data_IF_787309829406
#
_entry.id   IF_787309829406
#
_cell.length_a   1.000
_cell.length_b   1.000
_cell.length_c   1.000
_cell.angle_alpha   90.00
_cell.angle_beta   90.00
_cell.angle_gamma   90.00
#
_symmetry.space_group_name_H-M   'P 1'
#
loop_
_entity.id
_entity.type
_entity.pdbx_description
1 polymer ?
#
# COMPACT_ATOMS: atom_id res chain seq x y z
N UNK A 1 2.99 12.30 31.60
CA UNK A 1 1.53 12.33 31.25
C UNK A 1 1.42 13.11 29.97
N UNK A 2 1.45 14.03 29.55
CA UNK A 2 1.34 15.29 28.50
C UNK A 2 2.13 14.84 26.81
N UNK A 3 3.51 13.91 27.14
CA UNK A 3 4.03 13.51 25.90
C UNK A 3 3.17 12.65 24.48
N UNK A 4 2.82 11.59 25.58
CA UNK A 4 2.35 10.55 25.55
C UNK A 4 0.80 11.32 24.48
N UNK A 5 0.07 12.10 25.19
CA UNK A 5 -1.20 12.51 24.07
C UNK A 5 -0.89 13.42 22.64
N UNK A 6 0.34 13.69 22.84
CA UNK A 6 1.10 14.39 21.58
C UNK A 6 1.38 13.56 20.26
N UNK A 7 1.86 11.80 20.61
CA UNK A 7 1.79 11.23 19.66
C UNK A 7 1.14 10.20 19.08
N UNK A 8 -0.30 10.25 20.61
CA UNK A 8 -1.58 9.63 19.44
C UNK A 8 -2.08 11.02 18.38
N UNK A 9 -2.01 11.96 18.70
CA UNK A 9 -2.67 12.95 17.57
C UNK A 9 -1.68 12.73 16.77
N UNK A 10 -0.44 12.55 16.89
CA UNK A 10 0.44 12.80 15.74
C UNK A 10 0.22 11.41 14.60
N UNK A 11 0.09 9.86 14.89
CA UNK A 11 -0.01 9.06 14.20
C UNK A 11 -1.90 9.18 13.51
N UNK A 12 -2.35 9.54 14.63
CA UNK A 12 -4.05 9.60 13.91
C UNK A 12 -3.96 10.42 12.71
N UNK A 13 -3.33 12.09 12.89
CA UNK A 13 -3.35 12.66 11.50
C UNK A 13 -2.69 12.05 10.42
N UNK A 14 -1.74 11.60 10.73
CA UNK A 14 -0.80 11.10 9.55
C UNK A 14 -1.71 10.20 8.84
N UNK A 15 -1.69 8.88 9.75
CA UNK A 15 -2.53 7.62 8.67
C UNK A 15 -4.14 7.96 8.17
N UNK A 16 -5.08 9.14 8.87
CA UNK A 16 -6.02 9.62 8.00
C UNK A 16 -5.76 10.20 6.88
N UNK A 17 -4.36 11.40 6.77
CA UNK A 17 -4.20 12.11 5.76
C UNK A 17 -4.30 10.67 4.45
N UNK A 18 -3.16 9.80 4.84
CA UNK A 18 -2.93 9.03 3.80
C UNK A 18 -4.09 7.95 2.88
N UNK A 19 -5.11 8.04 3.98
CA UNK A 19 -6.46 7.23 3.80
C UNK A 19 -7.66 8.06 3.15
N UNK A 20 -7.08 9.45 3.59
CA UNK A 20 -8.03 10.38 3.01
C UNK A 20 -7.75 10.84 1.32
N UNK A 21 -6.43 10.90 1.35
CA UNK A 21 -5.92 10.68 -0.29
C UNK A 21 -6.15 9.18 -0.82
N UNK A 22 -6.18 8.36 -0.44
CA UNK A 22 -6.21 7.19 -0.85
C UNK A 22 -8.16 6.79 -1.34
N UNK A 23 -8.86 7.09 -0.65
CA UNK A 23 -10.15 7.43 -0.91
C UNK A 23 -10.48 8.72 -1.78
N UNK A 24 -9.79 9.36 -1.43
CA UNK A 24 -10.16 10.21 -2.53
C UNK A 24 -10.09 9.67 -4.05
N UNK A 25 -9.08 9.29 -4.12
CA UNK A 25 -8.66 8.60 -5.46
C UNK A 25 -9.92 7.17 -5.91
N UNK A 26 -10.45 6.14 -4.75
CA UNK A 26 -11.25 5.60 -4.84
C UNK A 26 -12.51 5.62 -5.10
N UNK A 27 -12.83 7.00 -4.71
CA UNK A 27 -14.47 7.31 -5.13
C UNK A 27 -14.74 7.38 -6.63
N UNK A 28 -14.19 7.40 -7.58
CA UNK A 28 -14.24 7.30 -8.68
C UNK A 28 -14.34 5.54 -9.18
N UNK A 29 -14.03 4.55 -8.48
CA UNK A 29 -14.73 3.16 -8.77
C UNK A 29 -15.12 2.60 -8.00
N UNK A 30 -16.55 2.97 -7.40
CA UNK A 30 -17.62 1.82 -7.36
C UNK A 30 -18.30 0.85 -8.60
N UNK A 31 -17.23 -0.03 -8.93
CA UNK A 31 -17.41 -1.08 -9.89
C UNK A 31 -17.15 -2.46 -9.19
N UNK A 32 -18.25 -3.48 -8.61
CA UNK A 32 -18.39 -4.29 -8.43
C UNK A 32 -17.97 -5.76 -9.47
N UNK A 33 -16.66 -5.66 -9.38
CA UNK A 33 -16.76 -6.97 -10.19
C UNK A 33 -16.36 -8.67 -9.54
N UNK A 34 -17.06 -9.31 -10.07
CA UNK A 34 -16.50 -10.45 -9.53
C UNK A 34 -15.47 -11.20 -9.96
N UNK A 35 -14.46 -11.34 -8.71
CA UNK A 35 -13.34 -11.77 -8.77
C UNK A 35 -13.66 -13.62 -9.31
N UNK A 36 -13.19 -13.16 -10.68
CA UNK A 36 -13.34 -14.89 -11.01
C UNK A 36 -11.09 -15.30 -10.68
N UNK A 37 -10.96 -15.48 -10.00
CA UNK A 37 -9.91 -16.41 -9.71
C UNK A 37 -9.83 -17.58 -11.25
N UNK A 38 -8.80 -17.28 -11.91
CA UNK A 38 -8.38 -18.23 -12.96
C UNK A 38 -7.36 -18.88 -12.21
N UNK A 39 -7.20 -20.40 -12.21
CA UNK A 39 -5.83 -21.06 -11.60
C UNK A 39 -5.50 -21.07 -13.04
N UNK A 40 -3.87 -20.51 -13.35
CA UNK A 40 -3.82 -20.75 -14.79
C UNK A 40 -3.07 -22.51 -14.48
N UNK A 41 -3.15 -23.16 -15.19
CA UNK A 41 -1.81 -24.43 -15.51
C UNK A 41 -1.03 -24.17 -16.01
N UNK A 42 0.42 -24.29 -15.50
CA UNK A 42 1.63 -24.41 -15.97
C UNK A 42 1.86 -25.14 -17.04
N UNK A 43 1.74 -24.97 -18.57
CA UNK A 43 2.35 -25.65 -19.30
C UNK A 43 4.12 -25.05 -19.63
N UNK A 44 5.04 -25.66 -19.20
CA UNK A 44 6.02 -25.69 -19.60
C UNK A 44 6.52 -25.91 -21.60
N UNK A 45 6.31 -24.82 -21.89
CA UNK A 45 7.14 -24.68 -23.49
C UNK A 45 7.47 -23.11 -23.11
N UNK A 46 8.52 -22.65 -24.12
CA UNK A 46 9.41 -21.49 -24.34
C UNK A 46 8.35 -20.51 -24.08
N UNK A 47 8.49 -19.56 -23.46
CA UNK A 47 6.95 -18.20 -23.36
C UNK A 47 7.71 -17.59 -23.68
N UNK A 48 7.25 -16.71 -24.86
CA UNK A 48 7.57 -15.36 -25.16
C UNK A 48 6.35 -14.76 -24.43
N UNK A 49 7.11 -14.05 -23.49
CA UNK A 49 6.29 -13.51 -21.83
C UNK A 49 5.53 -12.40 -22.53
N UNK A 50 4.27 -12.58 -22.64
CA UNK A 50 2.89 -11.70 -23.52
C UNK A 50 3.13 -9.84 -22.93
N UNK A 51 3.14 -9.64 -23.43
CA UNK A 51 3.50 -7.97 -22.20
C UNK A 51 1.89 -7.92 -22.29
N UNK A 52 1.58 -7.16 -20.88
CA UNK A 52 0.67 -6.39 -20.12
C UNK A 52 0.09 -5.29 -21.13
N UNK A 53 -1.29 -5.18 -21.53
CA UNK A 53 -1.34 -4.04 -21.71
C UNK A 53 -1.77 -3.03 -20.89
N UNK A 54 -1.76 -1.65 -21.75
CA UNK A 54 -1.94 -0.47 -21.05
C UNK A 54 -3.59 -0.68 -20.17
N UNK A 55 -4.49 -1.10 -20.91
CA UNK A 55 -6.11 -1.37 -19.86
C UNK A 55 -5.56 -2.10 -18.74
N UNK A 56 -4.94 -3.33 -18.83
CA UNK A 56 -4.62 -4.10 -17.95
C UNK A 56 -3.76 -3.99 -16.97
N UNK A 57 -2.81 -2.72 -17.38
CA UNK A 57 -1.99 -2.50 -16.68
C UNK A 57 -2.36 -1.33 -15.72
N UNK A 58 -3.31 -0.42 -15.79
CA UNK A 58 -4.45 0.62 -14.94
C UNK A 58 -5.35 -0.30 -13.99
N UNK A 59 -5.81 -1.02 -14.79
CA UNK A 59 -6.51 -2.26 -13.98
C UNK A 59 -5.97 -3.05 -13.08
N UNK A 60 -4.90 -3.28 -13.07
CA UNK A 60 -3.48 -3.79 -11.74
C UNK A 60 -3.34 -2.64 -10.99
N UNK A 61 -3.07 -1.53 -11.75
CA UNK A 61 -2.81 -0.42 -10.37
C UNK A 61 -3.94 -0.31 -9.55
N UNK A 62 -5.17 -0.17 -9.86
CA UNK A 62 -6.67 0.16 -9.03
C UNK A 62 -6.38 -1.14 -8.23
N UNK A 63 -6.58 -2.53 -8.57
CA UNK A 63 -7.07 -3.18 -7.82
C UNK A 63 -5.56 -3.34 -6.71
N UNK A 64 -4.21 -3.15 -6.80
CA UNK A 64 -3.67 -3.01 -6.04
C UNK A 64 -3.19 -1.70 -5.09
N UNK A 65 -4.19 -0.12 -5.64
CA UNK A 65 -4.86 0.42 -4.39
C UNK A 65 -5.42 0.66 -3.76
N UNK A 66 -6.53 -0.56 -4.03
CA UNK A 66 -7.44 -1.08 -3.36
C UNK A 66 -7.50 -1.66 -2.19
N UNK A 67 -6.66 -2.68 -2.34
CA UNK A 67 -5.71 -3.44 -1.41
C UNK A 67 -5.03 -3.01 -0.30
N UNK A 68 -4.08 -2.28 -1.07
CA UNK A 68 -3.46 -1.09 -0.26
C UNK A 68 -4.22 0.11 0.57
N UNK A 69 -5.10 0.13 0.73
CA UNK A 69 -5.94 1.33 1.26
C UNK A 69 -6.56 0.42 2.77
N UNK A 70 -7.25 -0.84 1.90
CA UNK A 70 -7.79 -1.46 2.90
C UNK A 70 -6.42 -2.26 4.28
N UNK A 71 -5.60 -2.83 3.46
CA UNK A 71 -4.40 -2.67 5.01
C UNK A 71 -4.44 -1.40 5.69
N UNK A 72 -3.94 -0.36 4.71
CA UNK A 72 -3.53 0.70 5.93
C UNK A 72 -4.69 1.14 6.53
N UNK A 73 -6.14 1.11 6.43
CA UNK A 73 -6.98 1.19 6.91
C UNK A 73 -7.35 0.22 8.73
N UNK A 74 -6.83 -1.19 8.09
CA UNK A 74 -6.64 -2.25 9.27
C UNK A 74 -5.45 -1.55 10.50
N UNK A 75 -4.03 -1.40 9.78
CA UNK A 75 -3.10 -0.60 10.16
C UNK A 75 -3.23 0.55 11.40
N UNK A 76 -4.67 1.63 10.97
CA UNK A 76 -4.74 2.65 11.57
C UNK A 76 -5.37 2.13 12.50
N UNK A 77 -6.39 1.51 12.39
CA UNK A 77 -7.08 0.71 13.53
C UNK A 77 -6.66 -0.04 14.74
N UNK A 78 -5.26 -1.01 14.18
CA UNK A 78 -4.80 -1.63 15.25
C UNK A 78 -3.78 -0.24 16.24
N UNK A 79 -3.11 0.79 15.26
CA UNK A 79 -2.45 1.49 15.76
C UNK A 79 -3.44 2.16 17.07
N UNK A 80 -4.50 2.70 16.82
CA UNK A 80 -5.69 3.00 17.80
C UNK A 80 -6.05 2.17 19.13
N UNK A 81 -6.22 1.07 18.73
CA UNK A 81 -6.62 0.39 19.61
C UNK A 81 -5.21 -0.18 20.47
N UNK A 82 -4.11 -0.06 19.81
CA UNK A 82 -3.03 -0.64 20.95
C UNK A 82 -2.48 0.76 22.14
N UNK A 83 -2.93 1.85 21.07
CA UNK A 83 -2.53 3.34 22.28
C UNK A 83 -3.76 3.16 22.93
N UNK A 84 -5.11 2.44 22.95
CA UNK A 84 -6.18 2.58 23.92
C UNK A 84 -6.15 1.50 24.97
N UNK A 85 -5.22 0.01 24.61
CA UNK A 85 -5.20 -0.57 25.50
C UNK A 85 -3.93 -1.15 25.66
N UNK A 86 -2.99 -1.04 26.32
CA UNK A 86 -1.52 -1.37 26.83
C UNK A 86 -1.48 -2.52 27.49
N UNK A 87 -2.38 -3.31 27.71
CA UNK A 87 -2.35 -4.36 28.27
C UNK A 87 -2.18 -5.68 27.23
N UNK A 88 -2.30 -5.53 25.93
CA UNK A 88 -2.71 -6.46 24.39
C UNK A 88 -1.67 -6.15 23.61
N UNK A 89 -0.50 -5.44 23.88
CA UNK A 89 0.25 -4.92 22.89
C UNK A 89 0.80 -5.90 21.79
N UNK A 90 0.95 -6.81 22.73
CA UNK A 90 1.94 -8.32 21.86
C UNK A 90 0.96 -8.46 20.36
N UNK A 91 -0.33 -8.59 21.03
CA UNK A 91 -1.41 -9.01 20.01
C UNK A 91 -1.46 -7.49 18.33
N UNK A 92 -1.21 -6.59 19.19
CA UNK A 92 -0.98 -5.40 18.00
C UNK A 92 -0.10 -5.61 17.25
N UNK A 93 1.10 -5.98 18.06
CA UNK A 93 2.37 -5.99 17.51
C UNK A 93 2.33 -7.12 16.49
N UNK A 94 1.83 -8.52 16.78
CA UNK A 94 1.68 -9.29 15.39
C UNK A 94 0.54 -9.22 14.47
N UNK A 95 -0.14 -8.32 14.78
CA UNK A 95 -0.94 -7.41 13.50
C UNK A 95 -0.18 -6.88 12.52
N UNK A 96 0.84 -5.86 12.99
CA UNK A 96 1.95 -5.62 11.92
C UNK A 96 2.88 -6.64 11.33
N UNK A 97 3.07 -7.81 11.85
CA UNK A 97 3.62 -8.98 10.93
C UNK A 97 3.07 -9.07 9.83
N UNK A 98 1.66 -9.34 9.76
CA UNK A 98 0.73 -9.84 9.12
C UNK A 98 0.42 -8.62 7.81
N UNK A 99 0.48 -7.56 8.14
CA UNK A 99 -0.10 -6.38 7.56
C UNK A 99 1.15 -6.05 6.84
N UNK A 100 2.73 -6.74 6.98
CA UNK A 100 4.09 -6.79 6.33
C UNK A 100 3.72 -7.91 5.37
N UNK A 101 3.44 -8.90 5.99
CA UNK A 101 3.62 -10.16 4.50
C UNK A 101 2.39 -9.52 3.42
N UNK A 102 1.26 -8.59 3.55
CA UNK A 102 -0.10 -8.56 3.09
C UNK A 102 0.57 -7.67 1.81
N UNK A 103 1.43 -6.59 2.61
CA UNK A 103 2.19 -5.12 1.75
C UNK A 103 3.45 -6.01 0.69
N UNK A 104 3.31 -7.32 1.11
CA UNK A 104 5.17 -7.55 0.46
C UNK A 104 4.00 -8.42 -0.76
N UNK A 105 3.12 -8.84 -0.82
CA UNK A 105 2.55 -9.44 -1.51
C UNK A 105 2.05 -7.99 -3.18
N UNK A 106 2.18 -7.49 -2.48
CA UNK A 106 1.55 -6.09 -3.10
C UNK A 106 2.66 -5.56 -3.82
N UNK A 107 4.12 -5.77 -3.62
CA UNK A 107 5.23 -5.63 -4.82
C UNK A 107 5.26 -6.09 -6.18
N UNK A 108 5.19 -5.48 -6.99
CA UNK A 108 5.88 -6.13 -8.49
C UNK A 108 6.94 -6.98 -8.61
N UNK A 109 7.34 -7.77 -8.84
CA UNK A 109 8.11 -8.67 -8.99
C UNK A 109 8.82 -8.43 -9.87
N UNK A 110 10.32 -9.24 -9.74
CA UNK A 110 10.95 -8.92 -10.96
C UNK A 110 10.12 -9.79 -12.69
N UNK A 111 9.40 -10.88 -12.32
CA UNK A 111 8.34 -11.68 -13.38
C UNK A 111 8.20 -10.75 -13.78
N UNK A 112 7.06 -10.69 -12.93
CA UNK A 112 5.69 -9.30 -13.56
C UNK A 112 6.69 -8.31 -14.65
N UNK A 113 7.65 -7.43 -13.72
CA UNK A 113 8.01 -6.37 -14.07
C UNK A 113 8.35 -6.69 -16.09
N UNK A 114 9.10 -8.03 -16.10
CA UNK A 114 9.27 -8.85 -17.41
C UNK A 114 8.75 -8.20 -18.70
N UNK A 115 7.42 -8.20 -17.99
CA UNK A 115 6.54 -8.51 -18.56
C UNK A 115 5.71 -6.85 -19.39
N UNK A 116 6.15 -6.07 -18.44
CA UNK A 116 5.98 -4.58 -18.68
C UNK A 116 6.89 -3.88 -19.73
N UNK A 117 5.86 -2.32 -20.27
CA UNK A 117 6.46 -1.68 -21.41
C UNK A 117 7.35 -0.55 -20.38
N UNK A 118 8.53 0.03 -20.94
CA UNK A 118 9.23 0.97 -20.40
C UNK A 118 8.45 1.85 -19.23
N UNK A 119 7.71 2.44 -19.82
CA UNK A 119 6.72 3.75 -19.24
C UNK A 119 6.16 2.86 -18.01
N UNK A 120 5.68 1.30 -18.20
CA UNK A 120 4.80 0.77 -16.90
C UNK A 120 5.46 0.52 -15.79
N UNK A 121 7.57 -0.07 -16.18
CA UNK A 121 8.26 0.05 -15.30
C UNK A 121 8.43 0.93 -14.69
N UNK A 122 8.19 2.69 -14.99
CA UNK A 122 8.36 3.82 -13.93
C UNK A 122 7.27 3.74 -13.36
N UNK A 123 6.69 3.51 -13.29
CA UNK A 123 5.14 3.28 -12.66
C UNK A 123 5.49 2.50 -11.27
N UNK A 124 5.57 1.06 -11.67
CA UNK A 124 5.74 -0.02 -10.87
C UNK A 124 7.07 0.50 -9.81
N UNK A 125 7.73 0.65 -10.57
CA UNK A 125 9.51 1.53 -9.80
C UNK A 125 9.16 2.37 -8.60
N UNK A 126 8.27 3.28 -8.78
CA UNK A 126 7.66 4.36 -7.63
C UNK A 126 6.46 3.92 -7.18
N UNK A 127 5.49 2.87 -7.36
CA UNK A 127 4.92 2.12 -6.37
C UNK A 127 5.62 1.20 -5.39
N UNK A 128 6.71 0.51 -6.14
CA UNK A 128 7.76 -0.73 -5.30
C UNK A 128 8.67 0.49 -3.79
N UNK A 129 8.60 1.67 -4.41
CA UNK A 129 9.80 2.65 -3.58
C UNK A 129 8.58 2.98 -2.68
N UNK A 130 7.49 3.13 -2.47
CA UNK A 130 6.30 4.00 -2.00
C UNK A 130 6.08 2.34 -0.56
N UNK A 131 5.97 1.21 -1.44
CA UNK A 131 5.58 0.39 -0.37
C UNK A 131 6.35 0.01 0.61
N UNK A 132 7.58 0.11 -0.01
CA UNK A 132 8.96 -0.31 1.04
C UNK A 132 8.55 0.92 2.44
N UNK A 133 8.59 1.87 2.23
CA UNK A 133 8.53 2.73 3.31
C UNK A 133 7.44 2.39 3.99
N UNK A 134 6.29 1.77 3.90
CA UNK A 134 4.96 1.37 4.78
C UNK A 134 4.95 -0.10 5.32
N UNK A 135 6.24 -0.71 4.85
CA UNK A 135 6.68 -2.19 5.35
C UNK A 135 7.49 -1.75 6.30
N UNK A 136 8.68 -0.72 5.82
CA UNK A 136 9.47 -0.17 7.27
C UNK A 136 8.40 0.33 8.21
N UNK A 137 7.75 0.73 8.18
CA UNK A 137 6.89 1.42 9.01
C UNK A 137 6.21 0.19 10.19
N UNK A 138 5.71 -0.73 8.89
CA UNK A 138 5.56 -1.97 10.39
C UNK A 138 6.30 -2.86 10.91
N UNK A 139 7.50 -2.70 10.66
CA UNK A 139 8.55 -3.33 11.30
C UNK A 139 8.84 -2.58 13.03
N UNK A 140 8.57 -0.90 12.25
CA UNK A 140 9.07 -0.32 13.67
C UNK A 140 7.52 0.04 14.56
N UNK A 141 6.35 -0.42 13.86
CA UNK A 141 5.24 -0.59 14.64
C UNK A 141 5.48 -1.82 15.41
N UNK A 142 5.71 -2.95 15.18
CA UNK A 142 6.07 -3.70 15.49
C UNK A 142 6.91 -4.16 16.80
N UNK A 143 8.43 -3.20 16.47
CA UNK A 143 8.72 -3.14 17.39
C UNK A 143 9.15 -1.90 18.69
N UNK A 144 8.26 -1.17 18.15
CA UNK A 144 7.25 -0.02 19.51
C UNK A 144 6.42 -0.96 20.17
N UNK A 145 5.73 -1.91 19.74
CA UNK A 145 4.58 -2.64 20.65
C UNK A 145 5.06 -3.77 21.62
N UNK A 146 5.87 -4.13 21.00
CA UNK A 146 6.85 -5.70 21.60
C UNK A 146 7.86 -5.27 22.56
N UNK A 147 7.83 -4.10 22.61
CA UNK A 147 8.79 -3.51 23.75
C UNK A 147 8.23 -2.52 24.90
N UNK A 148 6.87 -2.90 24.53
CA UNK A 148 5.85 -1.79 25.58
C UNK A 148 5.63 -0.58 25.25
N UNK A 149 5.41 0.03 23.89
CA UNK A 149 5.02 1.11 23.09
C UNK A 149 6.30 2.15 23.55
N UNK A 150 7.64 1.57 22.88
CA UNK A 150 8.66 2.47 22.43
C UNK A 150 8.57 3.77 21.55
N UNK A 151 8.75 4.88 22.52
CA UNK A 151 8.94 6.02 21.34
C UNK A 151 9.56 6.30 20.44
N UNK A 152 11.25 5.93 20.64
CA UNK A 152 11.83 6.13 19.67
C UNK A 152 11.27 5.12 18.21
N UNK A 153 10.84 4.00 18.52
CA UNK A 153 10.05 3.04 17.22
C UNK A 153 8.99 3.80 16.81
N UNK A 154 8.20 4.10 17.91
CA UNK A 154 7.00 4.99 16.97
C UNK A 154 7.25 6.05 16.33
N UNK A 155 8.46 6.79 16.79
CA UNK A 155 8.79 8.40 15.68
C UNK A 155 9.55 7.63 14.02
N UNK A 156 9.82 6.29 14.34
CA UNK A 156 10.54 5.63 13.47
C UNK A 156 9.76 5.88 12.16
N UNK A 157 8.65 4.51 12.72
CA UNK A 157 7.41 4.52 12.13
C UNK A 157 6.23 5.55 11.33
N UNK A 158 6.31 6.45 12.18
CA UNK A 158 6.08 7.68 11.71
C UNK A 158 6.67 8.48 10.54
N UNK A 159 7.96 8.36 10.65
CA UNK A 159 9.00 8.81 9.81
C UNK A 159 8.33 7.88 8.31
N UNK A 160 8.57 6.58 8.78
CA UNK A 160 8.50 5.48 7.38
C UNK A 160 7.16 5.99 6.84
N UNK A 161 6.04 6.35 7.54
CA UNK A 161 4.24 6.85 6.67
C UNK A 161 4.28 8.28 5.84
N UNK A 162 5.22 9.43 6.54
CA UNK A 162 5.13 10.32 5.81
C UNK A 162 6.30 9.78 4.63
N UNK A 163 6.87 9.40 4.30
CA UNK A 163 7.83 8.71 3.27
C UNK A 163 6.78 8.20 2.34
N UNK A 164 6.51 7.08 3.07
CA UNK A 164 5.12 6.75 1.93
C UNK A 164 4.69 7.55 1.61
N UNK A 165 3.85 8.29 2.57
CA UNK A 165 3.02 9.08 1.63
C UNK A 165 3.35 10.09 0.56
N UNK A 166 5.00 10.54 0.86
CA UNK A 166 5.31 11.48 0.12
C UNK A 166 5.41 10.88 -1.48
N UNK A 167 6.31 9.13 -1.22
CA UNK A 167 6.80 8.53 -2.58
C UNK A 167 5.43 8.06 -3.49
N UNK A 168 4.19 7.76 -2.47
CA UNK A 168 3.18 7.51 -3.01
C UNK A 168 1.95 8.48 -3.84
N UNK A 169 1.95 9.51 -3.82
CA UNK A 169 1.57 11.02 -4.25
C UNK A 169 2.70 10.98 -6.10
N UNK A 170 3.66 10.73 -5.35
CA UNK A 170 4.61 10.56 -6.89
C UNK A 170 4.29 9.13 -7.45
N UNK A 171 3.91 8.39 -7.10
CA UNK A 171 3.43 7.00 -7.74
C UNK A 171 2.00 7.44 -8.64
N UNK A 172 1.27 7.81 -7.54
CA UNK A 172 -0.19 8.47 -7.81
C UNK A 172 -0.16 9.76 -9.53
N UNK A 173 0.78 10.80 -9.42
CA UNK A 173 0.85 11.32 -10.47
C UNK A 173 1.52 10.63 -11.55
N UNK A 174 2.04 9.98 -11.42
CA UNK A 174 2.66 8.96 -12.78
C UNK A 174 1.67 8.25 -13.59
N UNK A 175 0.80 7.51 -12.52
CA UNK A 175 -0.56 7.08 -13.13
C UNK A 175 -1.40 7.89 -13.49
N UNK A 176 -1.56 9.18 -13.00
CA UNK A 176 -2.54 10.00 -14.08
C UNK A 176 -1.72 10.25 -15.41
N UNK A 177 -0.25 10.78 -15.25
CA UNK A 177 -0.08 10.84 -16.43
C UNK A 177 0.04 10.04 -17.46
N UNK A 178 0.10 8.94 -16.92
CA UNK A 178 -0.21 7.43 -17.72
C UNK A 178 -1.47 7.77 -18.31
N UNK A 179 -2.32 7.49 -17.70
CA UNK A 179 -3.94 7.45 -18.07
C UNK A 179 -4.08 8.29 -18.91
N UNK A 180 -3.61 9.68 -18.82
CA UNK A 180 -3.80 11.05 -19.80
C UNK A 180 -3.05 10.77 -21.37
N UNK A 181 -1.94 10.11 -20.96
CA UNK A 181 -0.70 10.03 -22.24
C UNK A 181 -1.44 8.79 -23.26
N UNK A 182 -2.13 8.55 -22.95
CA UNK A 182 -2.55 6.94 -23.43
C UNK A 182 -4.27 7.07 -23.62
N UNK A 183 -4.58 8.39 -23.13
CA UNK A 183 -6.58 7.99 -22.71
C UNK A 183 -7.36 7.17 -22.69
N UNK A 184 -6.77 6.46 -21.77
CA UNK A 184 -7.20 5.27 -20.77
C UNK A 184 -8.48 5.90 -19.54
N UNK A 185 -9.10 7.27 -19.38
CA UNK A 185 -10.10 8.01 -18.99
C UNK A 185 -10.93 6.52 -18.24
N UNK A 186 -11.84 5.81 -19.77
CA UNK A 186 -12.65 5.06 -19.83
C UNK A 186 -12.67 3.66 -19.16
N UNK A 187 -11.46 3.24 -18.67
CA UNK A 187 -10.68 2.17 -18.10
C UNK A 187 -11.01 2.10 -16.78
N UNK A 188 -11.40 3.82 -16.19
CA UNK A 188 -11.77 3.83 -14.85
C UNK A 188 -13.37 4.01 -14.48
N UNK A 189 -13.61 4.39 -15.54
CA UNK A 189 -15.15 4.42 -15.06
C UNK A 189 -16.20 3.59 -15.58
N UNK A 190 -15.62 2.58 -16.02
CA UNK A 190 -16.41 1.45 -16.23
C UNK A 190 -15.96 -0.11 -15.33
#
# INVERSE_FOLDING_TARGET
>A
MSKKISNKKLVKKCLKKVIEGLLLTTIITTVTYPLTTAKAEVKSSATTVKKVSRKQFVKDCYSRNKTLAEVLTLMEENTIDAANDMFNLESYASNYYNYYAELKELLYTKEEQKALGKQQKKVVKQWNEALTHIMLACDSYYQAFICGYDDYALTSANEEVDAFTSEFNKYMNKVEAYIEKYKLQSVIKG
#
